data_IF_149817429900
#
_entry.id   IF_149817429900
#
_cell.length_a   1.000
_cell.length_b   1.000
_cell.length_c   1.000
_cell.angle_alpha   90.00
_cell.angle_beta   90.00
_cell.angle_gamma   90.00
#
_symmetry.space_group_name_H-M   'P 1'
#
loop_
_entity.id
_entity.type
_entity.pdbx_description
1 polymer ?
#
# COMPACT_ATOMS: atom_id res chain seq x y z
N UNK A 1 -42.25 -8.14 5.48
CA UNK A 1 -41.32 -8.92 5.09
C UNK A 1 -40.41 -8.47 4.38
N UNK A 2 -38.96 -8.19 5.01
CA UNK A 2 -37.92 -8.12 4.47
C UNK A 2 -37.47 -9.41 4.26
N UNK A 3 -37.33 -9.63 2.67
CA UNK A 3 -36.62 -11.00 1.82
C UNK A 3 -34.75 -10.30 2.19
N UNK A 4 -34.29 -11.14 3.42
CA UNK A 4 -33.02 -10.85 3.59
C UNK A 4 -32.42 -11.95 2.48
N UNK A 5 -31.93 -11.13 1.42
CA UNK A 5 -31.12 -11.75 0.29
C UNK A 5 -29.77 -12.13 0.81
N UNK A 6 -29.32 -13.34 0.81
CA UNK A 6 -28.41 -13.70 1.14
C UNK A 6 -26.85 -13.40 0.43
N UNK A 7 -26.17 -13.01 1.14
CA UNK A 7 -24.54 -12.83 0.47
C UNK A 7 -24.59 -13.57 -0.32
N UNK A 8 -23.58 -12.89 -1.95
CA UNK A 8 -23.33 -13.70 -2.67
C UNK A 8 -22.44 -14.85 -2.40
N UNK A 9 -22.20 -15.75 -3.27
CA UNK A 9 -20.78 -17.20 -2.60
C UNK A 9 -19.55 -16.36 -3.09
N UNK A 10 -18.99 -15.87 -1.96
CA UNK A 10 -17.11 -16.02 -1.61
C UNK A 10 -17.27 -16.60 -3.12
N UNK A 11 -16.47 -15.72 -4.28
CA UNK A 11 -15.27 -16.62 -5.48
C UNK A 11 -14.55 -17.01 -4.84
N UNK A 12 -14.84 -18.15 -5.81
CA UNK A 12 -13.49 -19.42 -5.15
C UNK A 12 -11.59 -18.88 -5.82
N UNK A 13 -11.31 -19.24 -4.95
CA UNK A 13 -9.80 -19.17 -5.68
C UNK A 13 -9.26 -19.92 -7.31
N UNK A 14 -9.02 -18.74 -7.83
CA UNK A 14 -8.87 -19.46 -9.02
C UNK A 14 -7.57 -19.93 -9.03
N UNK A 15 -7.72 -21.03 -10.15
CA UNK A 15 -6.43 -22.15 -10.04
C UNK A 15 -5.15 -22.02 -9.90
N UNK A 16 -4.59 -21.10 -10.60
CA UNK A 16 -3.08 -20.32 -10.69
C UNK A 16 -2.99 -19.49 -10.03
N UNK A 17 -3.56 -18.96 -8.56
CA UNK A 17 -3.63 -18.56 -7.69
C UNK A 17 -3.30 -19.02 -6.53
N UNK A 18 -4.23 -20.43 -6.38
CA UNK A 18 -4.01 -21.47 -5.66
C UNK A 18 -2.36 -22.40 -5.69
N UNK A 19 -2.29 -22.37 -6.86
CA UNK A 19 -0.77 -23.08 -7.15
C UNK A 19 0.59 -21.43 -6.94
N UNK A 20 0.37 -20.78 -7.11
CA UNK A 20 1.19 -19.86 -6.40
C UNK A 20 0.91 -19.55 -4.75
N UNK A 21 0.23 -19.96 -4.09
CA UNK A 21 0.15 -19.80 -2.57
C UNK A 21 0.51 -21.14 -2.56
N UNK A 22 0.19 -22.15 -2.77
CA UNK A 22 0.70 -23.52 -2.52
C UNK A 22 2.32 -23.79 -2.68
N UNK A 23 2.48 -22.72 -3.71
CA UNK A 23 4.15 -22.72 -3.87
C UNK A 23 4.97 -22.31 -2.92
N UNK A 24 4.35 -20.80 -1.91
CA UNK A 24 4.68 -20.10 -1.24
C UNK A 24 4.36 -20.79 0.33
N UNK A 25 3.41 -21.41 0.37
CA UNK A 25 3.25 -22.21 2.12
C UNK A 25 4.31 -23.81 1.76
N UNK A 26 4.31 -24.56 0.44
CA UNK A 26 5.92 -25.37 0.88
C UNK A 26 7.06 -24.47 0.87
N UNK A 27 6.94 -23.37 0.35
CA UNK A 27 8.79 -22.92 0.76
C UNK A 27 8.77 -22.25 2.35
N UNK A 28 7.84 -21.69 3.02
CA UNK A 28 7.41 -21.65 4.29
C UNK A 28 7.36 -22.00 5.52
N UNK A 29 6.95 -23.62 4.99
CA UNK A 29 7.35 -25.09 5.45
C UNK A 29 8.24 -25.39 6.06
N UNK A 30 9.39 -24.85 6.01
CA UNK A 30 10.66 -25.05 6.53
C UNK A 30 10.96 -24.13 7.64
N UNK A 31 11.33 -24.87 8.39
CA UNK A 31 11.33 -23.59 9.80
C UNK A 31 12.45 -23.19 9.66
N UNK A 32 14.00 -23.72 8.99
CA UNK A 32 15.09 -22.83 8.57
C UNK A 32 15.40 -21.93 7.77
N UNK A 33 14.23 -21.83 7.19
CA UNK A 33 13.72 -20.85 6.26
C UNK A 33 12.67 -19.47 6.59
N UNK A 34 12.01 -19.77 7.39
CA UNK A 34 11.17 -19.10 8.30
C UNK A 34 11.88 -18.38 9.31
N UNK A 35 13.25 -19.09 9.99
CA UNK A 35 14.48 -18.15 10.75
C UNK A 35 14.72 -17.12 10.04
N UNK A 36 15.02 -17.74 8.65
CA UNK A 36 16.45 -17.16 7.82
C UNK A 36 15.72 -15.89 7.50
N UNK A 37 14.10 -15.51 6.97
CA UNK A 37 13.66 -14.55 6.11
C UNK A 37 13.75 -13.55 7.43
N UNK A 38 13.19 -14.15 9.09
CA UNK A 38 13.43 -13.03 9.84
C UNK A 38 14.76 -12.48 10.56
N UNK A 39 15.51 -13.20 10.21
CA UNK A 39 17.28 -12.97 10.51
C UNK A 39 17.46 -11.83 9.59
N UNK A 40 16.97 -12.07 8.09
CA UNK A 40 17.15 -11.30 7.42
C UNK A 40 16.23 -9.96 7.46
N UNK A 41 14.85 -9.95 8.13
CA UNK A 41 14.02 -8.73 8.06
C UNK A 41 14.57 -8.09 9.36
N UNK A 42 14.81 -8.44 10.04
CA UNK A 42 15.47 -8.16 11.73
C UNK A 42 17.22 -7.40 11.82
N UNK A 43 17.78 -7.41 10.50
CA UNK A 43 19.20 -6.84 10.46
C UNK A 43 18.88 -5.62 10.05
N UNK A 44 20.08 -4.47 11.20
CA UNK A 44 19.78 -3.53 11.13
C UNK A 44 19.93 -2.85 9.68
N UNK A 45 20.82 -3.58 9.00
CA UNK A 45 21.04 -2.97 7.78
C UNK A 45 19.85 -3.23 6.63
N UNK A 46 18.52 -3.69 7.00
CA UNK A 46 17.36 -4.41 6.55
C UNK A 46 18.03 -5.47 5.05
N UNK A 47 19.56 -6.01 5.55
CA UNK A 47 19.99 -6.73 4.30
C UNK A 47 21.33 -7.78 5.12
N UNK A 48 21.54 -8.95 5.13
CA UNK A 48 22.66 -9.58 5.78
C UNK A 48 22.97 -10.67 4.60
N UNK A 49 25.02 -10.68 4.88
CA UNK A 49 25.36 -11.76 4.09
C UNK A 49 25.04 -12.69 4.31
N UNK A 50 24.79 -14.04 3.21
CA UNK A 50 24.92 -15.26 3.72
C UNK A 50 25.87 -16.04 4.58
N UNK A 51 27.51 -15.89 4.72
CA UNK A 51 27.83 -16.35 5.84
C UNK A 51 27.65 -15.81 7.26
N UNK A 52 26.83 -14.45 7.50
CA UNK A 52 26.71 -14.02 8.52
C UNK A 52 25.15 -14.81 8.98
N UNK A 53 24.45 -14.82 8.40
CA UNK A 53 22.94 -15.74 8.18
C UNK A 53 23.22 -17.07 8.38
N UNK A 54 24.22 -18.03 8.07
CA UNK A 54 24.95 -19.51 8.60
C UNK A 54 25.56 -19.02 9.78
N UNK A 55 26.00 -18.37 10.26
CA UNK A 55 26.59 -18.26 11.67
C UNK A 55 25.45 -17.84 12.91
N UNK A 56 24.62 -17.15 12.18
CA UNK A 56 23.71 -16.54 13.42
C UNK A 56 22.79 -17.74 13.38
N UNK A 57 22.22 -18.56 12.36
CA UNK A 57 21.83 -19.65 12.50
C UNK A 57 21.90 -20.97 12.83
N UNK A 58 23.34 -20.91 13.13
CA UNK A 58 24.26 -22.46 13.34
C UNK A 58 24.09 -23.21 12.41
N UNK A 59 23.98 -22.70 11.19
CA UNK A 59 24.04 -24.07 9.61
C UNK A 59 25.51 -23.51 8.99
N UNK A 60 25.43 -24.57 8.09
CA UNK A 60 26.59 -25.03 6.92
C UNK A 60 26.33 -23.39 5.80
N UNK A 61 26.96 -23.01 5.42
CA UNK A 61 26.97 -21.64 4.63
C UNK A 61 26.45 -22.61 3.22
N UNK A 62 26.87 -23.62 2.78
CA UNK A 62 26.25 -24.14 1.92
C UNK A 62 24.23 -24.86 1.95
N UNK A 63 23.97 -25.08 3.33
CA UNK A 63 22.45 -25.26 3.48
C UNK A 63 22.17 -23.99 3.50
N UNK A 64 22.87 -22.65 4.04
CA UNK A 64 22.34 -21.37 3.90
C UNK A 64 22.08 -20.90 3.09
N UNK A 65 22.57 -21.10 1.90
CA UNK A 65 22.71 -20.73 0.36
C UNK A 65 22.29 -21.42 -0.59
N UNK A 66 21.84 -22.57 -0.21
CA UNK A 66 20.73 -23.49 -0.55
C UNK A 66 18.68 -23.24 -0.23
N UNK A 67 18.99 -22.71 1.41
CA UNK A 67 17.71 -22.02 1.41
C UNK A 67 17.18 -20.27 0.97
N UNK A 68 18.53 -19.55 0.95
CA UNK A 68 18.20 -18.83 0.33
C UNK A 68 18.19 -18.69 -1.15
N UNK A 69 17.97 -19.98 -1.84
CA UNK A 69 17.94 -19.89 -3.63
C UNK A 69 16.23 -20.23 -3.39
N UNK A 70 15.60 -21.30 -2.51
CA UNK A 70 14.59 -21.40 -2.87
C UNK A 70 13.53 -20.10 -2.14
N UNK A 71 14.26 -19.34 -0.99
CA UNK A 71 13.38 -18.10 -0.70
C UNK A 71 13.13 -17.37 -1.72
N UNK A 72 14.94 -17.25 -2.64
CA UNK A 72 14.83 -16.22 -4.21
C UNK A 72 13.76 -16.44 -4.84
N UNK A 73 13.85 -17.96 -5.35
CA UNK A 73 12.48 -18.64 -6.54
C UNK A 73 11.31 -18.26 -6.42
N UNK A 74 10.86 -18.40 -5.04
CA UNK A 74 9.74 -17.77 -4.35
C UNK A 74 9.05 -16.73 -4.54
N UNK A 75 10.92 -15.70 -4.48
CA UNK A 75 10.02 -14.08 -4.23
C UNK A 75 10.79 -13.63 -2.99
N UNK A 76 10.60 -14.08 -1.82
CA UNK A 76 10.32 -13.68 -0.60
C UNK A 76 12.07 -13.11 -0.44
N UNK A 77 12.79 -13.15 -1.02
CA UNK A 77 14.22 -12.38 -0.86
C UNK A 77 14.88 -11.76 -2.00
N UNK A 78 15.70 -11.18 -2.25
CA UNK A 78 16.12 -10.51 -3.16
C UNK A 78 17.54 -10.57 -2.54
N UNK A 79 18.83 -11.28 -3.76
CA UNK A 79 19.98 -11.65 -3.44
C UNK A 79 21.04 -10.96 -4.63
N UNK A 80 22.08 -9.84 -3.90
CA UNK A 80 22.68 -9.08 -4.23
C UNK A 80 24.55 -9.35 -4.81
N UNK A 81 25.04 -9.47 -5.07
CA UNK A 81 26.31 -9.66 -5.19
C UNK A 81 27.02 -8.55 -4.78
N UNK A 82 28.19 -8.81 -3.72
CA UNK A 82 28.80 -7.25 -3.15
C UNK A 82 30.20 -7.94 -3.53
N UNK A 83 30.84 -7.77 -4.08
CA UNK A 83 32.19 -8.63 -4.36
C UNK A 83 31.95 -9.73 -4.17
N UNK A 84 32.85 -10.30 -3.54
CA UNK A 84 32.61 -12.11 -3.35
C UNK A 84 31.71 -12.76 -2.80
N UNK A 85 30.66 -11.85 -2.20
CA UNK A 85 30.05 -12.08 -1.00
C UNK A 85 28.68 -12.02 -1.73
N UNK A 86 27.50 -12.74 -1.18
CA UNK A 86 26.27 -12.64 -1.57
C UNK A 86 25.78 -11.86 -0.23
N UNK A 87 24.78 -11.22 -0.51
CA UNK A 87 23.87 -10.55 0.34
C UNK A 87 22.22 -10.35 -0.13
N UNK A 88 21.79 -11.03 1.14
CA UNK A 88 20.26 -11.09 0.77
C UNK A 88 19.82 -9.98 1.69
N UNK A 89 18.46 -9.59 1.00
CA UNK A 89 17.33 -8.62 1.47
C UNK A 89 15.63 -9.37 1.51
N UNK A 90 15.42 -8.60 2.20
CA UNK A 90 13.86 -9.21 2.37
C UNK A 90 13.38 -8.43 0.59
N UNK A 91 12.97 -9.59 -0.10
CA UNK A 91 11.52 -8.73 -0.85
C UNK A 91 10.55 -8.11 -0.64
N UNK A 92 10.70 -6.70 -0.56
CA UNK A 92 9.22 -6.03 0.00
C UNK A 92 8.11 -6.14 -0.55
N UNK A 93 8.35 -6.48 -2.17
CA UNK A 93 7.00 -6.74 -2.91
C UNK A 93 6.21 -7.96 -2.08
N UNK A 94 7.06 -9.59 -1.64
CA UNK A 94 6.44 -10.58 -1.26
C UNK A 94 5.96 -10.24 0.26
N UNK A 95 6.09 -9.06 1.26
CA UNK A 95 5.44 -8.85 2.63
C UNK A 95 4.34 -7.67 1.85
N UNK A 96 3.73 -7.55 0.58
CA UNK A 96 2.34 -7.18 0.29
C UNK A 96 1.87 -8.67 -0.06
N UNK A 97 2.05 -9.80 -0.53
CA UNK A 97 0.86 -10.67 -0.04
C UNK A 97 1.04 -11.63 0.38
N UNK A 98 1.53 -12.37 1.22
CA UNK A 98 1.28 -13.30 2.53
C UNK A 98 0.31 -13.28 3.09
N UNK A 99 0.10 -11.67 3.96
CA UNK A 99 -0.97 -11.84 4.90
C UNK A 99 -2.40 -11.92 4.04
N UNK A 100 -2.33 -11.53 2.41
CA UNK A 100 -3.34 -11.80 1.78
C UNK A 100 -3.64 -13.25 1.08
N UNK A 101 -2.44 -13.63 0.96
CA UNK A 101 -2.81 -15.52 0.56
C UNK A 101 -2.97 -15.95 2.08
N UNK A 102 -2.48 -15.66 3.00
CA UNK A 102 -3.57 -16.69 4.08
C UNK A 102 -5.00 -16.57 4.55
N UNK A 103 -5.22 -15.15 4.31
CA UNK A 103 -6.66 -14.62 4.35
C UNK A 103 -7.64 -15.17 2.70
N UNK A 104 -7.16 -15.24 1.69
CA UNK A 104 -7.75 -15.91 0.40
C UNK A 104 -7.58 -17.26 0.72
N UNK A 105 -6.50 -17.68 0.87
CA UNK A 105 -6.82 -19.51 1.64
C UNK A 105 -8.13 -19.60 2.71
N UNK A 106 -8.13 -18.99 3.54
CA UNK A 106 -9.15 -19.00 4.93
C UNK A 106 -10.51 -18.68 4.19
N UNK A 107 -10.65 -18.18 2.63
CA UNK A 107 -11.76 -18.01 2.81
C UNK A 107 -12.44 -16.37 2.87
N UNK A 108 -11.39 -15.80 3.61
CA UNK A 108 -12.04 -14.28 4.51
C UNK A 108 -11.36 -13.45 3.59
N UNK A 109 -10.82 -13.34 2.48
CA UNK A 109 -10.89 -12.27 1.30
C UNK A 109 -11.96 -12.92 0.35
N UNK A 110 -13.45 -13.17 0.55
CA UNK A 110 -14.49 -12.86 -0.24
C UNK A 110 -13.77 -11.39 -1.25
N UNK A 111 -14.23 -11.73 -2.46
CA UNK A 111 -13.54 -10.79 -3.36
C UNK A 111 -12.80 -8.81 -2.99
N UNK A 112 -11.95 -8.59 -2.93
CA UNK A 112 -11.45 -7.46 -2.32
C UNK A 112 -12.17 -6.33 -2.82
N UNK A 113 -12.71 -5.37 -1.89
CA UNK A 113 -14.24 -4.94 -2.04
C UNK A 113 -14.07 -3.22 -3.00
N UNK A 114 -15.31 -3.20 -3.54
CA UNK A 114 -14.80 -2.33 -4.50
C UNK A 114 -14.37 -0.65 -3.76
N UNK A 115 -14.65 -0.60 -3.06
CA UNK A 115 -14.00 0.50 -1.90
C UNK A 115 -14.81 -0.08 -0.24
N UNK A 116 -14.05 0.40 0.68
CA UNK A 116 -14.48 0.33 2.31
C UNK A 116 -15.91 0.39 2.27
N UNK A 117 -16.94 -1.00 2.90
CA UNK A 117 -18.10 -0.55 3.34
C UNK A 117 -18.74 -0.50 4.92
N UNK A 118 -17.41 -0.54 5.92
CA UNK A 118 -17.26 -0.69 7.30
C UNK A 118 -17.20 0.80 7.31
N UNK A 119 -17.62 1.86 7.69
CA UNK A 119 -17.57 3.46 7.89
C UNK A 119 -17.81 3.83 8.82
N UNK A 120 -17.20 4.40 9.97
CA UNK A 120 -17.79 5.11 11.15
C UNK A 120 -19.07 6.27 11.16
N UNK A 121 -19.59 6.01 12.18
CA UNK A 121 -20.43 7.05 11.98
C UNK A 121 -20.87 8.62 11.91
N UNK A 122 -19.57 8.84 12.65
CA UNK A 122 -19.44 10.37 13.33
C UNK A 122 -18.43 10.90 12.16
N UNK A 123 -18.19 10.47 11.12
CA UNK A 123 -17.31 10.78 10.32
C UNK A 123 -17.82 10.87 8.95
N UNK A 124 -18.69 12.14 8.57
CA UNK A 124 -19.12 12.70 7.29
C UNK A 124 -18.03 12.85 5.84
N UNK A 125 -18.38 12.66 4.84
CA UNK A 125 -17.47 13.83 3.77
C UNK A 125 -18.48 14.32 2.71
N UNK A 126 -17.56 15.34 2.49
CA UNK A 126 -18.04 16.32 1.22
C UNK A 126 -17.08 17.02 0.73
N UNK A 127 -17.52 17.57 -0.62
CA UNK A 127 -17.06 17.97 -1.37
C UNK A 127 -15.84 19.18 -0.81
N UNK A 128 -14.42 18.91 -1.23
CA UNK A 128 -13.58 20.26 -0.98
C UNK A 128 -13.72 21.55 -1.24
N UNK A 129 -13.82 22.83 -0.08
CA UNK A 129 -14.19 23.81 -1.00
C UNK A 129 -13.17 24.93 -0.57
N UNK A 130 -12.82 26.01 -1.22
CA UNK A 130 -11.41 27.00 -1.32
C UNK A 130 -11.31 27.60 0.05
N UNK A 131 -12.48 27.28 1.17
CA UNK A 131 -12.77 28.02 2.65
C UNK A 131 -12.16 26.60 3.17
N UNK A 132 -12.01 25.31 3.05
CA UNK A 132 -11.25 24.47 3.44
C UNK A 132 -9.32 24.47 3.32
N UNK A 133 -9.14 24.78 2.56
CA UNK A 133 -7.93 24.91 1.91
C UNK A 133 -6.64 25.06 3.40
N UNK A 134 -6.88 26.38 3.90
CA UNK A 134 -6.29 26.12 4.94
C UNK A 134 -5.91 25.38 5.84
N UNK A 135 -7.23 24.61 5.99
CA UNK A 135 -7.20 23.60 7.17
C UNK A 135 -6.38 22.05 5.99
N UNK A 136 -6.71 21.93 5.13
CA UNK A 136 -6.07 21.07 4.94
C UNK A 136 -4.72 20.98 4.52
N UNK A 137 -4.38 22.20 4.21
CA UNK A 137 -2.84 23.07 4.30
C UNK A 137 -1.60 22.23 5.55
N UNK A 138 -2.59 22.73 6.45
CA UNK A 138 -2.61 22.37 7.75
C UNK A 138 -2.21 20.91 7.94
N UNK A 139 -2.90 20.03 7.40
CA UNK A 139 -3.15 18.45 7.62
C UNK A 139 -2.11 17.76 6.90
N UNK A 140 -1.86 18.30 5.35
CA UNK A 140 -0.61 18.19 4.69
C UNK A 140 0.94 18.69 5.33
N UNK A 141 0.85 19.57 6.05
CA UNK A 141 1.75 19.72 6.68
C UNK A 141 2.33 19.01 7.72
N UNK A 142 1.29 18.08 8.19
CA UNK A 142 1.24 17.14 9.19
C UNK A 142 2.21 15.78 8.70
N UNK A 143 1.79 15.59 7.61
CA UNK A 143 2.20 14.96 6.59
C UNK A 143 3.35 14.77 6.29
N UNK A 144 4.24 15.80 6.13
CA UNK A 144 5.19 16.46 5.23
C UNK A 144 5.94 16.46 6.80
N UNK A 145 5.71 16.48 7.83
CA UNK A 145 6.49 16.32 9.05
C UNK A 145 7.35 14.99 9.26
N UNK A 146 6.29 14.38 8.88
CA UNK A 146 6.48 12.61 9.56
C UNK A 146 7.39 11.90 8.30
N UNK A 147 7.85 13.14 7.25
CA UNK A 147 8.66 12.53 6.01
C UNK A 147 8.50 10.87 5.48
N UNK A 148 7.57 10.48 5.73
CA UNK A 148 6.26 8.91 5.44
C UNK A 148 5.17 8.88 5.14
N UNK A 149 4.76 10.54 4.01
CA UNK A 149 3.28 10.47 3.67
C UNK A 149 4.29 11.35 2.01
N UNK A 150 4.71 11.70 1.56
CA UNK A 150 5.44 12.55 0.77
C UNK A 150 6.94 12.99 0.64
N UNK A 151 7.67 12.75 -0.70
CA UNK A 151 8.48 13.21 -0.74
C UNK A 151 8.93 14.97 -0.95
N UNK A 152 7.98 15.42 -0.49
CA UNK A 152 8.13 16.80 -0.52
C UNK A 152 8.31 17.45 0.86
N UNK A 153 9.79 18.38 1.09
CA UNK A 153 10.00 18.66 2.19
C UNK A 153 9.47 20.37 2.83
N UNK A 154 9.27 20.31 1.82
CA UNK A 154 8.20 22.12 2.33
C UNK A 154 6.81 21.82 1.79
N UNK A 155 6.30 22.85 2.85
CA UNK A 155 4.44 22.68 2.49
C UNK A 155 3.96 23.56 1.59
N UNK A 156 3.46 23.47 0.12
CA UNK A 156 2.89 24.10 -1.08
C UNK A 156 2.27 24.88 -0.87
N UNK A 157 2.05 26.06 -1.16
CA UNK A 157 0.74 27.23 -1.06
C UNK A 157 -0.41 26.36 -1.34
N UNK A 158 -1.46 26.85 -0.96
CA UNK A 158 -2.69 26.10 -1.18
C UNK A 158 -3.14 26.26 -2.47
N UNK A 159 -2.66 27.30 -3.11
CA UNK A 159 -3.21 27.57 -4.42
C UNK A 159 -2.49 26.40 -5.04
N UNK A 160 -1.13 26.20 -4.94
CA UNK A 160 -0.53 25.09 -5.46
C UNK A 160 -1.11 23.41 -5.44
N UNK A 161 -1.53 23.61 -4.06
CA UNK A 161 -2.15 21.91 -3.98
C UNK A 161 -3.91 21.86 -4.60
N UNK A 162 -4.33 23.45 -4.85
CA UNK A 162 -5.50 23.20 -5.64
C UNK A 162 -5.29 22.84 -6.51
N UNK A 163 -4.26 23.93 -7.93
CA UNK A 163 -4.79 23.39 -8.77
C UNK A 163 -3.97 22.07 -9.63
N UNK A 164 -2.96 21.63 -8.80
CA UNK A 164 -2.29 20.26 -9.22
C UNK A 164 -3.61 19.36 -8.87
N UNK A 165 -4.72 19.18 -8.40
CA UNK A 165 -6.01 18.18 -7.92
C UNK A 165 -6.68 18.69 -9.20
N UNK A 166 -7.77 17.11 -9.55
CA UNK A 166 -8.92 17.02 -10.31
C UNK A 166 -9.80 18.13 -10.04
N UNK A 167 -10.76 18.83 -10.06
CA UNK A 167 -11.72 20.03 -9.70
C UNK A 167 -12.58 18.99 -8.99
N UNK A 168 -13.14 18.21 -9.36
CA UNK A 168 -14.63 17.42 -9.31
C UNK A 168 -13.53 15.87 -8.39
N UNK A 169 -12.56 16.03 -8.22
CA UNK A 169 -11.86 14.95 -7.01
C UNK A 169 -11.31 15.48 -5.86
N UNK A 170 -11.90 16.18 -5.37
CA UNK A 170 -11.62 16.74 -4.16
C UNK A 170 -12.37 16.63 -2.93
N UNK A 171 -11.91 15.99 -1.52
CA UNK A 171 -13.05 15.61 -0.76
C UNK A 171 -12.21 16.26 0.39
N UNK A 172 -13.19 16.34 1.94
CA UNK A 172 -12.97 16.70 3.05
C UNK A 172 -13.95 15.58 3.62
N UNK A 173 -13.13 14.68 4.71
CA UNK A 173 -13.75 14.19 5.78
C UNK A 173 -14.42 15.04 7.09
N UNK A 174 -15.13 15.55 7.97
CA UNK A 174 -15.87 15.81 8.89
C UNK A 174 -16.46 15.32 9.97
N UNK A 175 -15.40 15.51 11.31
CA UNK A 175 -16.06 15.17 12.81
C UNK A 175 -16.08 15.89 13.45
N UNK A 176 -17.20 16.12 14.39
CA UNK A 176 -17.40 17.06 15.22
C UNK A 176 -17.23 18.21 14.96
N UNK A 177 -17.76 18.26 13.67
CA UNK A 177 -17.89 19.58 12.80
C UNK A 177 -16.51 20.65 12.65
N UNK A 178 -15.38 19.79 12.47
CA UNK A 178 -14.21 20.07 11.92
C UNK A 178 -14.02 19.13 11.02
N UNK A 179 -12.84 19.90 10.29
CA UNK A 179 -12.42 19.34 9.01
C UNK A 179 -11.49 18.54 9.64
N UNK A 180 -11.09 16.89 9.38
CA UNK A 180 -10.19 16.13 10.53
C UNK A 180 -9.24 15.18 9.54
N UNK A 181 -9.59 14.91 7.88
CA UNK A 181 -9.34 14.48 6.88
C UNK A 181 -9.44 15.41 5.39
N UNK A 182 -8.58 14.64 4.36
CA UNK A 182 -9.06 15.10 3.12
C UNK A 182 -8.42 14.11 1.95
N UNK A 183 -8.94 13.89 0.95
CA UNK A 183 -8.53 13.13 -0.24
C UNK A 183 -8.24 13.82 -1.06
N UNK A 184 -7.96 13.68 -2.56
CA UNK A 184 -8.08 14.41 -3.22
C UNK A 184 -7.29 13.27 -4.52
N UNK A 185 -7.01 13.53 -5.52
CA UNK A 185 -6.74 12.86 -7.40
C UNK A 185 -6.44 14.11 -8.01
N UNK A 186 -4.95 13.59 -8.55
CA UNK A 186 -4.20 14.34 -9.78
C UNK A 186 -4.01 13.58 -10.64
N UNK A 187 -4.24 14.15 -11.86
CA UNK A 187 -3.82 13.04 -13.49
C UNK A 187 -2.39 12.77 -13.73
N UNK A 188 -2.04 11.67 -13.79
CA UNK A 188 -0.95 10.99 -14.03
C UNK A 188 -0.27 11.27 -15.16
N UNK A 189 -1.07 11.54 -16.09
CA UNK A 189 -0.19 12.24 -17.34
C UNK A 189 -1.00 13.19 -17.84
N UNK A 190 -0.51 14.22 -19.52
CA UNK A 190 -1.34 14.87 -20.01
C UNK A 190 -1.49 14.56 -21.53
N UNK A 191 -1.25 12.99 -21.42
CA UNK A 191 -1.91 12.61 -22.95
C UNK A 191 -3.19 11.71 -22.86
N UNK A 192 -4.12 12.45 -23.81
CA UNK A 192 -5.23 11.43 -23.62
C UNK A 192 -5.49 9.96 -23.45
N UNK A 193 -4.92 9.33 -23.86
CA UNK A 193 -4.65 7.74 -23.52
C UNK A 193 -4.83 7.89 -22.06
N UNK A 194 -4.11 8.17 -21.34
CA UNK A 194 -4.31 8.34 -19.63
C UNK A 194 -5.42 8.94 -19.10
N UNK A 195 -6.20 9.78 -19.55
CA UNK A 195 -7.26 10.63 -18.84
C UNK A 195 -7.87 10.18 -18.07
N UNK A 196 -8.33 9.07 -17.56
CA UNK A 196 -9.17 8.31 -16.71
C UNK A 196 -8.20 7.37 -15.83
N UNK A 197 -6.84 7.63 -15.91
CA UNK A 197 -5.80 7.50 -14.85
C UNK A 197 -5.58 8.69 -13.91
N UNK A 198 -5.79 8.30 -12.39
CA UNK A 198 -5.19 9.13 -11.45
C UNK A 198 -4.80 9.23 -10.41
N UNK A 199 -4.07 9.69 -9.49
CA UNK A 199 -3.10 9.34 -8.68
C UNK A 199 -3.73 10.15 -7.21
N UNK A 200 -4.06 9.19 -6.26
CA UNK A 200 -4.88 9.37 -5.21
C UNK A 200 -3.68 9.60 -4.40
N UNK A 201 -4.25 10.66 -3.70
CA UNK A 201 -3.47 11.35 -1.63
C UNK A 201 -4.63 11.35 -0.85
N UNK A 202 -4.01 10.71 -0.02
CA UNK A 202 -5.37 10.76 1.44
C UNK A 202 -4.76 11.09 2.37
N UNK A 203 -4.94 11.79 3.45
CA UNK A 203 -4.03 12.64 4.40
C UNK A 203 -4.90 12.64 5.51
N UNK A 204 -5.04 12.62 6.70
CA UNK A 204 -5.61 12.34 7.99
C UNK A 204 -4.84 13.11 9.05
N UNK A 205 -5.15 14.04 10.00
CA UNK A 205 -5.10 15.10 10.99
C UNK A 205 -5.00 13.74 11.79
N UNK A 206 -3.38 14.11 12.66
CA UNK A 206 -2.54 13.16 13.70
C UNK A 206 -3.90 12.80 14.72
N UNK A 207 -4.51 13.64 15.41
CA UNK A 207 -5.51 13.51 16.08
C UNK A 207 -6.80 12.72 16.15
N UNK A 208 -6.67 12.59 14.39
CA UNK A 208 -7.81 11.82 14.35
C UNK A 208 -7.80 10.45 13.34
N UNK A 209 -6.15 9.67 13.72
CA UNK A 209 -5.81 8.95 13.14
C UNK A 209 -6.34 7.21 13.95
N UNK A 210 -6.45 6.00 13.26
CA UNK A 210 -7.12 5.11 13.96
C UNK A 210 -8.63 5.63 13.88
N UNK A 211 -9.53 6.25 13.48
CA UNK A 211 -10.77 6.30 13.87
C UNK A 211 -11.70 5.71 12.72
N UNK A 212 -11.27 5.05 11.63
CA UNK A 212 -11.57 4.68 9.87
C UNK A 212 -11.47 6.24 9.14
N UNK A 213 -11.65 7.78 9.79
CA UNK A 213 -11.17 8.55 8.57
C UNK A 213 -10.91 8.13 7.50
N UNK A 214 -9.69 7.67 7.30
CA UNK A 214 -9.27 7.07 6.31
C UNK A 214 -9.82 6.20 5.34
N UNK A 215 -10.70 5.44 5.93
CA UNK A 215 -11.60 4.31 4.87
C UNK A 215 -12.93 5.32 4.33
N UNK A 216 -13.48 6.15 5.27
CA UNK A 216 -14.31 7.58 4.51
C UNK A 216 -13.92 7.83 3.75
N UNK A 217 -12.78 8.53 3.90
CA UNK A 217 -12.06 9.16 2.32
C UNK A 217 -11.73 8.24 1.11
N UNK A 218 -11.16 7.08 1.46
CA UNK A 218 -10.96 6.41 0.57
C UNK A 218 -12.17 5.71 -0.14
N UNK A 219 -13.55 5.44 0.67
CA UNK A 219 -14.55 5.10 -0.07
C UNK A 219 -15.28 6.26 -0.74
N UNK A 220 -15.43 7.38 -0.48
CA UNK A 220 -15.44 9.01 -0.98
C UNK A 220 -14.95 8.70 -2.38
N UNK A 221 -13.26 8.53 -2.53
CA UNK A 221 -12.56 8.46 -3.79
C UNK A 221 -12.98 7.48 -4.31
N UNK A 222 -12.99 6.59 -4.45
CA UNK A 222 -13.20 5.77 -5.00
C UNK A 222 -14.42 5.47 -6.09
N UNK A 223 -15.76 5.82 -4.93
CA UNK A 223 -16.64 5.87 -5.61
C UNK A 223 -17.54 7.13 -6.47
N UNK A 224 -16.77 7.89 -6.39
CA UNK A 224 -16.74 9.40 -6.93
C UNK A 224 -15.83 8.86 -8.20
N UNK A 225 -14.45 8.69 -8.37
CA UNK A 225 -13.76 8.19 -9.50
C UNK A 225 -14.87 7.39 -10.70
N UNK A 226 -14.71 6.44 -10.19
CA UNK A 226 -16.43 5.51 -10.77
C UNK A 226 -16.93 6.28 -11.73
N UNK A 227 -17.76 6.99 -10.80
CA UNK A 227 -19.03 7.90 -11.44
C UNK A 227 -18.41 8.51 -11.83
N UNK A 228 -17.21 9.10 -11.91
CA UNK A 228 -17.08 10.59 -12.85
C UNK A 228 -15.66 10.03 -13.72
N UNK A 229 -15.95 8.79 -14.33
CA UNK A 229 -14.93 8.20 -15.27
C UNK A 229 -13.52 7.88 -15.65
N UNK A 230 -13.25 8.16 -14.30
CA UNK A 230 -11.51 7.61 -14.10
C UNK A 230 -11.73 5.79 -13.87
N UNK A 231 -10.93 5.19 -14.49
CA UNK A 231 -10.90 3.74 -14.62
C UNK A 231 -9.84 3.23 -13.76
N UNK A 232 -8.89 3.91 -13.48
CA UNK A 232 -7.51 3.79 -12.62
C UNK A 232 -7.10 4.56 -11.55
N UNK A 233 -7.19 4.25 -10.15
CA UNK A 233 -6.66 5.25 -9.26
C UNK A 233 -5.45 4.54 -8.41
N UNK A 234 -4.55 5.01 -8.63
CA UNK A 234 -2.81 4.84 -8.16
C UNK A 234 -2.47 5.66 -7.04
N UNK A 235 -1.42 4.97 -6.40
CA UNK A 235 -1.48 5.65 -4.85
C UNK A 235 0.27 5.17 -4.56
N UNK A 236 1.01 5.78 -4.80
CA UNK A 236 2.72 5.76 -4.77
C UNK A 236 3.01 6.00 -3.01
N UNK A 237 2.94 4.73 -2.23
CA UNK A 237 3.71 4.83 -0.69
C UNK A 237 5.12 4.46 -0.16
N UNK A 238 5.20 4.85 0.73
CA UNK A 238 6.41 4.51 1.25
C UNK A 238 6.69 3.18 1.76
N UNK A 239 7.08 2.20 1.94
CA UNK A 239 7.25 0.55 2.51
C UNK A 239 7.14 0.73 3.74
N UNK A 240 7.63 1.94 4.48
CA UNK A 240 7.60 2.14 6.29
C UNK A 240 5.98 2.50 6.54
N UNK A 241 4.82 3.12 5.34
CA UNK A 241 3.98 3.32 5.95
C UNK A 241 2.88 2.16 5.74
N UNK A 242 3.14 1.27 6.84
CA UNK A 242 2.18 0.14 7.21
C UNK A 242 1.02 0.53 6.91
N UNK A 243 0.49 1.77 7.97
CA UNK A 243 -1.05 1.67 8.21
C UNK A 243 -1.58 2.53 6.38
N UNK A 244 -0.97 3.45 6.11
CA UNK A 244 -1.33 3.36 4.68
C UNK A 244 -1.70 2.22 3.53
N UNK A 245 -0.84 1.43 3.59
CA UNK A 245 -0.63 0.13 2.58
C UNK A 245 -2.14 -0.67 3.11
N UNK A 246 -1.86 -1.04 4.37
CA UNK A 246 -3.02 -2.01 5.40
C UNK A 246 -4.76 -1.11 4.38
N UNK A 247 -4.21 0.42 4.67
CA UNK A 247 -6.03 1.12 4.25
C UNK A 247 -5.91 1.06 2.23
N UNK A 248 -5.10 0.62 1.75
CA UNK A 248 -5.37 0.90 0.78
C UNK A 248 -5.79 -0.34 0.15
N UNK A 249 -5.14 -1.90 0.83
CA UNK A 249 -5.16 -3.05 0.40
C UNK A 249 -6.82 -3.46 0.77
N UNK A 250 -7.31 -2.43 2.32
CA UNK A 250 -8.26 -3.08 2.96
C UNK A 250 -9.87 -2.28 1.45
N UNK A 251 -8.93 -1.23 0.65
CA UNK A 251 -9.93 -0.55 -0.33
C UNK A 251 -10.01 -0.87 -2.17
N UNK A 252 -9.45 -2.72 -1.70
CA UNK A 252 -9.24 -2.74 -3.28
C UNK A 252 -8.03 -2.97 -4.03
N UNK A 253 -7.28 -1.94 -3.32
CA UNK A 253 -5.80 -1.75 -3.95
C UNK A 253 -5.01 -2.79 -3.84
N UNK A 254 -4.14 -3.30 -5.30
CA UNK A 254 -2.95 -4.13 -5.28
C UNK A 254 -2.07 -3.64 -5.66
N UNK A 255 -1.37 -3.90 -5.12
CA UNK A 255 0.59 -3.60 -5.71
C UNK A 255 0.77 -4.12 -7.09
N UNK A 256 1.34 -2.73 -7.44
CA UNK A 256 1.80 -3.05 -8.97
C UNK A 256 3.30 -3.67 -8.93
N UNK A 257 4.23 -2.56 -8.53
CA UNK A 257 5.36 -2.75 -8.11
C UNK A 257 5.69 -2.33 -6.99
N UNK A 258 7.41 -2.44 -6.73
CA UNK A 258 8.47 -1.81 -5.15
C UNK A 258 9.21 -1.38 -6.55
N UNK A 259 9.53 0.46 -6.55
CA UNK A 259 10.25 1.05 -7.12
C UNK A 259 11.61 1.02 -5.93
N UNK A 260 12.37 0.37 -6.14
CA UNK A 260 13.72 1.04 -5.77
C UNK A 260 14.93 1.82 -5.81
N UNK A 261 14.99 2.62 -4.65
CA UNK A 261 15.64 3.87 -4.99
C UNK A 261 15.20 4.90 -5.78
N UNK A 262 13.96 5.08 -5.89
CA UNK A 262 13.03 6.42 -6.69
C UNK A 262 13.44 7.58 -6.75
N UNK A 263 13.79 7.83 -5.63
CA UNK A 263 13.68 9.16 -5.40
C UNK A 263 14.64 9.44 -4.08
N UNK A 264 15.26 10.77 -3.78
CA UNK A 264 16.34 11.18 -2.73
C UNK A 264 15.66 12.03 -1.99
N UNK A 265 15.16 11.75 -0.51
CA UNK A 265 14.64 12.28 0.45
C UNK A 265 16.05 12.57 1.26
N UNK A 266 15.94 13.34 2.29
CA UNK A 266 17.01 14.52 2.92
C UNK A 266 18.19 13.50 2.81
N UNK A 267 18.93 13.34 1.18
CA UNK A 267 20.02 12.89 1.14
C UNK A 267 19.79 11.31 0.87
N UNK A 268 19.23 10.68 1.37
CA UNK A 268 18.82 9.10 1.15
C UNK A 268 17.67 8.85 0.66
N UNK A 269 18.76 7.57 -0.52
CA UNK A 269 17.56 6.71 -1.47
C UNK A 269 16.35 6.17 -0.79
N UNK A 270 15.08 6.53 -1.53
CA UNK A 270 13.71 5.82 -0.72
C UNK A 270 13.01 5.06 -1.85
N UNK A 271 12.69 3.83 -1.31
CA UNK A 271 12.01 2.70 -2.22
C UNK A 271 10.13 3.50 -2.42
N UNK A 272 9.42 3.13 -3.06
CA UNK A 272 8.24 3.69 -3.01
C UNK A 272 7.53 1.91 -3.23
N UNK A 273 5.93 2.02 -2.74
CA UNK A 273 5.71 0.45 -3.18
C UNK A 273 3.94 1.39 -3.98
N UNK A 274 3.85 1.07 -5.40
CA UNK A 274 3.43 1.76 -6.45
C UNK A 274 2.01 0.54 -6.04
N UNK A 275 0.83 1.11 -5.88
CA UNK A 275 -0.36 0.30 -5.58
C UNK A 275 -1.49 0.95 -7.27
N UNK A 276 -2.59 0.20 -7.53
CA UNK A 276 -3.61 0.40 -8.08
C UNK A 276 -5.00 -0.06 -7.77
N UNK A 277 -6.04 0.36 -7.84
CA UNK A 277 -7.06 -0.07 -8.02
C UNK A 277 -7.67 0.60 -9.52
N UNK A 278 -8.59 -0.42 -10.14
CA UNK A 278 -8.95 -0.68 -10.91
C UNK A 278 -10.59 -0.54 -11.22
N UNK A 279 -11.73 -0.16 -11.95
CA UNK A 279 -12.86 -0.34 -11.94
C UNK A 279 -12.93 -1.84 -12.82
N UNK A 280 -13.83 -2.41 -12.31
CA UNK A 280 -14.43 -3.39 -12.49
C UNK A 280 -14.57 -3.81 -14.24
N UNK A 281 -15.00 -2.81 -14.74
CA UNK A 281 -15.51 -2.86 -15.97
C UNK A 281 -14.50 -1.88 -17.29
N UNK A 282 -13.76 -1.41 -17.13
CA UNK A 282 -12.36 -1.46 -17.48
C UNK A 282 -11.17 -2.10 -17.74
#
# INVERSE_FOLDING_TARGET
MTSTQAPPPAAALAGDTATTYAAWFATLADPTRVRLLNAVATAASGSARVGDLARELGISQSTCSHHVRHLADAGFVAVDKVGTSSVVSVNAACCTGLPHAADAVMGTLSTPPCCPADLPADVTTRAMTDADLARVRAIYAEGVATRQATFETEVPAATVLRDRWLPDHRWVAEAGGQVVGFTAVSPTSTRACYAGVGEGAVYVAATARGRGVGKALLHRQITEADARGLWTLQASVFPENRASLALHRAAGYRTLAVRSRIARLDGEWRDTVLLERRRDDA
#
